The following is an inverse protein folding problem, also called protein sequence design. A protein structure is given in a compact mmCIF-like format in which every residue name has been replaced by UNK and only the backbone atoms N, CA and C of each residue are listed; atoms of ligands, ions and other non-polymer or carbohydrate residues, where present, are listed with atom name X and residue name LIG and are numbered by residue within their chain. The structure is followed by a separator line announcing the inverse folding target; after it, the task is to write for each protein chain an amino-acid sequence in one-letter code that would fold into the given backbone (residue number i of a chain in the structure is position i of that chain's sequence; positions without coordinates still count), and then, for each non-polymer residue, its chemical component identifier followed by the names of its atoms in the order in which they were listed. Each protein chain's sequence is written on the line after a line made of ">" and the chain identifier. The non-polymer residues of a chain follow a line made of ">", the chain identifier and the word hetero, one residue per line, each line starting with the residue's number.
data_IF_541379984579
#
_entry.id   IF_541379984579
#
_cell.length_a   1.000
_cell.length_b   1.000
_cell.length_c   1.000
_cell.angle_alpha   90.00
_cell.angle_beta   90.00
_cell.angle_gamma   90.00
#
_symmetry.space_group_name_H-M   'P 1'
#
loop_
_entity.id
_entity.type
_entity.pdbx_description
1 polymer ?
#
# COMPACT_ATOMS: atom_id res chain seq x y z
N UNK A 1 -3.73 82.89 -26.39
CA UNK A 1 -5.00 81.96 -26.29
C UNK A 1 -5.83 82.04 -24.62
N UNK A 2 -6.90 82.69 -24.50
CA UNK A 2 -7.95 82.85 -23.64
C UNK A 2 -7.49 82.58 -22.15
N UNK A 3 -7.33 83.99 -21.44
CA UNK A 3 -7.67 83.64 -20.01
C UNK A 3 -9.06 84.86 -19.79
N UNK A 4 -9.75 84.74 -18.96
CA UNK A 4 -9.65 84.15 -17.54
C UNK A 4 -11.12 83.77 -16.55
N UNK A 5 -10.54 83.34 -15.43
CA UNK A 5 -11.96 83.28 -14.44
C UNK A 5 -11.62 82.90 -12.70
N UNK A 6 -11.58 84.09 -12.07
CA UNK A 6 -11.51 83.47 -10.44
C UNK A 6 -12.73 83.39 -9.99
N UNK A 7 -13.24 83.59 -9.03
CA UNK A 7 -13.03 83.34 -7.62
C UNK A 7 -13.52 82.59 -6.24
N UNK A 8 -13.33 82.36 -5.22
CA UNK A 8 -13.39 82.55 -3.90
C UNK A 8 -13.96 80.95 -3.43
N UNK A 9 -14.06 80.59 -1.84
CA UNK A 9 -14.02 81.52 -1.01
C UNK A 9 -14.46 80.16 -0.10
N UNK A 10 -13.38 80.27 1.35
CA UNK A 10 -13.63 80.00 2.91
C UNK A 10 -13.60 78.72 3.35
N UNK A 11 -12.58 78.43 4.00
CA UNK A 11 -12.55 78.21 5.69
C UNK A 11 -13.30 77.28 6.54
N UNK A 12 -12.67 76.29 7.09
CA UNK A 12 -13.29 76.07 8.86
C UNK A 12 -12.55 74.97 8.83
N UNK A 13 -12.01 74.23 9.75
CA UNK A 13 -11.60 74.31 11.23
C UNK A 13 -12.88 73.77 12.06
N UNK A 14 -12.22 72.69 12.82
CA UNK A 14 -12.83 72.40 14.13
C UNK A 14 -12.64 71.77 14.77
N UNK A 15 -12.14 71.47 16.05
CA UNK A 15 -11.43 70.88 17.42
C UNK A 15 -12.33 69.66 17.93
N UNK A 16 -11.99 68.44 18.40
CA UNK A 16 -12.39 68.10 19.53
C UNK A 16 -13.62 68.35 20.06
N UNK A 17 -14.06 66.97 20.84
CA UNK A 17 -14.61 66.55 21.88
C UNK A 17 -14.69 65.06 21.74
N UNK A 18 -14.18 64.67 23.54
CA UNK A 18 -13.90 63.33 23.91
C UNK A 18 -15.09 62.98 24.19
N UNK A 19 -16.28 61.60 23.93
CA UNK A 19 -17.19 61.17 24.45
C UNK A 19 -17.05 60.00 25.49
N UNK A 20 -16.93 59.98 26.57
CA UNK A 20 -16.64 58.48 27.32
C UNK A 20 -17.48 57.38 26.92
N UNK A 21 -16.94 55.69 27.10
CA UNK A 21 -17.59 55.16 27.00
C UNK A 21 -18.03 54.37 28.13
N UNK A 22 -19.44 54.33 28.55
CA UNK A 22 -19.70 54.06 29.68
C UNK A 22 -20.17 52.49 29.88
N UNK A 23 -20.12 51.77 31.21
CA UNK A 23 -19.92 50.08 30.95
C UNK A 23 -20.87 49.82 31.71
N UNK A 24 -22.26 49.34 31.34
CA UNK A 24 -22.67 47.90 31.81
C UNK A 24 -24.55 47.94 31.38
N UNK A 25 -24.73 47.26 30.50
CA UNK A 25 -25.87 46.48 30.07
C UNK A 25 -25.83 45.55 28.85
N UNK A 26 -25.74 43.75 29.19
CA UNK A 26 -26.52 43.07 28.29
C UNK A 26 -27.38 43.32 27.28
N UNK A 27 -27.55 44.00 26.33
CA UNK A 27 -28.92 44.22 25.07
C UNK A 27 -28.61 42.65 24.67
N UNK A 28 -29.93 42.01 25.33
CA UNK A 28 -30.20 40.81 24.53
C UNK A 28 -30.55 41.28 23.18
N UNK A 29 -30.30 40.62 21.85
CA UNK A 29 -30.71 40.32 20.51
C UNK A 29 -29.23 40.37 19.62
N UNK A 30 -28.26 39.39 19.69
CA UNK A 30 -27.62 39.10 18.93
C UNK A 30 -28.53 37.93 18.14
N UNK A 31 -28.10 38.34 16.18
CA UNK A 31 -28.98 37.13 15.17
C UNK A 31 -27.95 35.83 15.66
N UNK A 32 -28.75 34.90 15.38
CA UNK A 32 -28.20 32.92 15.14
C UNK A 32 -27.49 33.52 14.64
N UNK A 33 -26.16 33.58 14.83
CA UNK A 33 -25.43 33.41 13.42
C UNK A 33 -25.09 32.04 12.91
N UNK A 34 -25.63 31.71 12.05
CA UNK A 34 -25.46 30.06 11.77
C UNK A 34 -24.44 29.58 11.39
N UNK A 35 -24.12 28.18 12.17
CA UNK A 35 -23.03 27.37 12.35
C UNK A 35 -22.20 27.58 10.89
N UNK A 36 -20.74 28.09 11.13
CA UNK A 36 -19.61 28.18 10.02
C UNK A 36 -19.72 26.74 9.68
N UNK A 37 -19.16 26.86 8.00
CA UNK A 37 -18.73 25.35 7.33
C UNK A 37 -17.80 24.60 8.88
N UNK A 38 -16.69 25.41 9.01
CA UNK A 38 -15.52 24.96 9.98
C UNK A 38 -16.38 24.09 11.10
N UNK A 39 -17.28 24.75 11.65
CA UNK A 39 -18.18 24.46 13.41
C UNK A 39 -19.08 23.47 12.97
N UNK A 40 -19.37 23.01 11.40
CA UNK A 40 -20.12 22.15 11.31
C UNK A 40 -19.18 20.77 10.91
N UNK A 41 -17.98 21.48 9.99
CA UNK A 41 -16.94 19.91 10.54
C UNK A 41 -16.73 19.59 11.64
N UNK A 42 -16.65 20.34 12.60
CA UNK A 42 -16.07 20.17 13.61
C UNK A 42 -16.52 19.54 14.32
N UNK A 43 -18.46 19.67 14.51
CA UNK A 43 -19.17 18.71 15.55
C UNK A 43 -19.43 17.42 14.15
N UNK A 44 -19.16 17.25 13.24
CA UNK A 44 -19.42 15.69 12.50
C UNK A 44 -17.96 15.41 12.83
N UNK A 45 -17.26 15.80 13.80
CA UNK A 45 -16.26 15.01 14.35
C UNK A 45 -16.08 14.68 15.87
N UNK A 46 -16.80 15.34 16.59
CA UNK A 46 -17.10 14.97 17.69
C UNK A 46 -17.53 13.50 17.89
N UNK A 47 -16.56 13.06 18.84
CA UNK A 47 -15.71 11.40 19.08
C UNK A 47 -17.29 10.64 19.35
N UNK A 48 -18.38 10.97 20.13
CA UNK A 48 -19.73 11.18 21.11
C UNK A 48 -20.56 10.34 19.73
N UNK A 49 -20.90 10.56 18.53
CA UNK A 49 -21.40 10.49 17.54
C UNK A 49 -21.12 10.09 16.21
N UNK A 50 -19.86 9.67 15.96
CA UNK A 50 -19.49 8.84 14.82
C UNK A 50 -20.07 7.93 14.17
N UNK A 51 -21.12 7.89 13.40
CA UNK A 51 -22.05 7.07 12.98
C UNK A 51 -21.03 5.98 11.50
N UNK A 52 -20.84 4.57 12.22
CA UNK A 52 -20.37 3.80 11.58
C UNK A 52 -19.83 3.89 10.33
N UNK A 53 -20.38 4.37 9.42
CA UNK A 53 -20.55 4.73 8.43
C UNK A 53 -19.84 5.63 7.61
N UNK A 54 -19.65 6.74 8.38
CA UNK A 54 -18.59 8.04 8.26
C UNK A 54 -17.52 7.24 8.88
N UNK A 55 -17.08 6.68 9.81
CA UNK A 55 -16.04 6.00 9.89
C UNK A 55 -14.93 5.37 9.16
N UNK A 56 -15.56 4.49 8.68
CA UNK A 56 -15.53 3.55 7.28
C UNK A 56 -15.08 4.42 6.13
N UNK A 57 -15.81 5.63 5.64
CA UNK A 57 -15.72 6.57 4.79
C UNK A 57 -15.05 7.40 4.93
N UNK A 58 -14.22 7.42 6.25
CA UNK A 58 -13.59 8.77 6.60
C UNK A 58 -11.84 8.04 5.60
N UNK A 59 -11.17 8.97 5.28
CA UNK A 59 -9.87 8.93 4.65
C UNK A 59 -8.71 8.45 5.66
N UNK A 60 -7.87 7.86 5.47
CA UNK A 60 -6.60 7.49 6.71
C UNK A 60 -5.71 8.36 6.38
N UNK A 61 -4.93 8.94 7.66
CA UNK A 61 -3.98 9.33 7.36
C UNK A 61 -2.35 8.83 7.22
N UNK A 62 -1.91 8.91 5.94
CA UNK A 62 -0.56 8.28 5.29
C UNK A 62 0.44 7.85 6.92
N UNK A 63 0.88 8.90 7.18
CA UNK A 63 1.66 8.62 8.30
C UNK A 63 1.55 7.39 8.71
N UNK A 64 -0.09 7.07 9.29
CA UNK A 64 -0.24 5.99 10.17
C UNK A 64 -0.44 4.62 10.03
N UNK A 65 0.14 4.58 8.22
CA UNK A 65 0.05 3.52 7.21
C UNK A 65 1.23 2.95 7.40
N UNK A 66 2.30 2.85 8.29
CA UNK A 66 3.54 2.99 8.10
C UNK A 66 3.42 0.67 8.48
N UNK A 67 2.43 0.14 9.63
CA UNK A 67 2.39 -1.12 9.90
C UNK A 67 1.78 -1.93 8.97
N UNK A 68 0.38 -1.42 8.76
CA UNK A 68 -0.34 -2.58 7.22
C UNK A 68 0.30 -2.49 5.80
N UNK A 69 1.18 -1.50 5.94
CA UNK A 69 2.08 -1.16 4.12
C UNK A 69 3.15 -2.42 4.56
N UNK A 70 3.99 -2.13 6.00
CA UNK A 70 5.15 -3.37 6.33
C UNK A 70 4.73 -4.74 6.21
N UNK A 71 3.08 -4.78 6.62
CA UNK A 71 2.92 -6.11 6.69
C UNK A 71 2.33 -6.48 4.90
N UNK A 72 2.48 -5.96 4.02
CA UNK A 72 2.15 -5.89 2.43
C UNK A 72 3.15 -6.03 2.01
N UNK A 73 4.49 -5.53 2.28
CA UNK A 73 5.70 -5.60 2.00
C UNK A 73 6.24 -7.46 2.60
N UNK A 74 5.75 -7.13 3.72
CA UNK A 74 5.83 -8.65 3.98
C UNK A 74 5.29 -9.84 3.34
N UNK A 75 3.96 -9.54 3.28
CA UNK A 75 2.97 -10.50 2.18
C UNK A 75 3.23 -11.06 0.45
N UNK A 76 4.58 -9.50 0.32
CA UNK A 76 4.59 -9.46 -1.44
C UNK A 76 6.08 -10.46 -1.06
N UNK A 77 6.87 -10.66 -0.15
CA UNK A 77 8.02 -11.65 -0.12
C UNK A 77 7.14 -12.81 0.52
N UNK A 78 6.67 -13.15 1.11
CA UNK A 78 5.77 -14.17 1.65
C UNK A 78 5.49 -15.27 0.37
N UNK A 79 4.67 -14.37 -0.47
CA UNK A 79 3.85 -14.93 -1.94
C UNK A 79 4.90 -14.53 -3.03
N UNK A 80 6.06 -14.17 -3.20
CA UNK A 80 6.93 -13.74 -4.05
C UNK A 80 8.09 -13.39 -3.61
N UNK A 81 9.01 -14.75 -4.04
CA UNK A 81 10.72 -14.06 -3.76
C UNK A 81 11.50 -15.21 -2.65
N UNK A 82 12.70 -15.53 -2.81
CA UNK A 82 14.07 -15.17 -3.38
C UNK A 82 14.75 -16.88 -3.27
N UNK A 83 15.80 -17.13 -4.48
CA UNK A 83 16.86 -17.96 -4.79
C UNK A 83 17.62 -17.17 -4.05
N UNK A 84 18.65 -17.65 -2.49
CA UNK A 84 19.41 -16.91 -2.31
C UNK A 84 20.67 -18.41 -3.15
N UNK A 85 21.33 -17.42 -3.80
CA UNK A 85 22.45 -18.73 -4.10
C UNK A 85 23.39 -18.68 -3.09
N UNK A 86 23.02 -19.65 -2.40
CA UNK A 86 23.89 -20.43 -2.13
C UNK A 86 24.37 -21.57 -2.65
N UNK A 87 25.40 -21.19 -3.63
CA UNK A 87 26.10 -22.30 -4.86
C UNK A 87 26.55 -23.51 -3.27
N UNK A 88 25.17 -24.60 -3.48
CA UNK A 88 25.24 -25.95 -2.92
C UNK A 88 25.89 -26.82 -3.94
N UNK A 89 27.03 -27.19 -4.13
CA UNK A 89 27.91 -28.47 -4.41
C UNK A 89 27.83 -29.50 -3.40
N UNK A 90 26.61 -30.29 -3.72
CA UNK A 90 26.80 -31.53 -3.12
C UNK A 90 25.34 -32.69 -3.86
N UNK A 91 25.56 -33.26 -4.58
CA UNK A 91 24.77 -34.67 -4.80
C UNK A 91 23.71 -35.36 -4.84
N UNK A 92 23.10 -34.76 -3.98
CA UNK A 92 21.21 -35.08 -3.49
C UNK A 92 20.32 -34.21 -3.95
N UNK A 93 20.07 -34.58 -5.37
CA UNK A 93 19.08 -33.86 -6.60
C UNK A 93 17.63 -33.95 -5.98
N UNK A 94 16.85 -34.15 -5.29
CA UNK A 94 15.73 -34.61 -4.45
C UNK A 94 15.35 -33.08 -4.28
N UNK A 95 16.28 -31.64 -3.15
CA UNK A 95 15.48 -30.88 -2.71
C UNK A 95 15.56 -29.42 -3.40
N UNK A 96 15.35 -29.44 -4.78
CA UNK A 96 15.01 -28.32 -5.57
C UNK A 96 14.13 -27.06 -4.73
N UNK A 97 15.07 -26.48 -3.61
CA UNK A 97 14.12 -24.91 -3.08
C UNK A 97 13.85 -24.09 -3.92
N UNK A 98 12.62 -23.41 -4.04
CA UNK A 98 12.07 -22.08 -4.44
C UNK A 98 10.80 -21.92 -3.82
N UNK A 99 10.30 -20.66 -3.68
CA UNK A 99 9.00 -20.24 -3.08
C UNK A 99 7.46 -20.42 -3.87
N UNK A 100 6.33 -20.82 -2.88
CA UNK A 100 4.73 -21.17 -4.02
C UNK A 100 4.87 -20.90 -5.36
N UNK A 101 4.98 -20.10 -6.05
CA UNK A 101 4.60 -19.42 -7.57
C UNK A 101 6.11 -19.62 -8.20
N UNK A 102 6.98 -19.15 -7.69
CA UNK A 102 8.95 -19.80 -8.54
C UNK A 102 8.64 -20.94 -8.19
N UNK A 103 8.78 -21.76 -7.46
CA UNK A 103 9.12 -22.83 -7.24
C UNK A 103 8.37 -23.95 -7.67
N UNK A 104 6.96 -23.50 -8.12
CA UNK A 104 6.15 -24.39 -8.88
C UNK A 104 6.49 -23.86 -10.42
N UNK A 105 5.89 -22.90 -11.02
CA UNK A 105 6.05 -22.32 -11.78
C UNK A 105 7.53 -21.67 -12.69
N UNK A 106 8.02 -21.37 -11.88
CA UNK A 106 9.56 -20.39 -12.46
C UNK A 106 8.39 -19.03 -12.84
N UNK A 107 7.34 -18.57 -12.39
CA UNK A 107 6.56 -17.38 -12.82
C UNK A 107 6.66 -16.81 -11.55
N UNK A 108 6.75 -15.08 -11.76
CA UNK A 108 6.56 -14.44 -10.51
C UNK A 108 5.19 -13.80 -10.42
N UNK A 109 4.32 -14.15 -9.78
CA UNK A 109 2.62 -13.20 -9.63
C UNK A 109 2.85 -12.35 -8.96
N UNK A 110 3.71 -11.60 -8.34
CA UNK A 110 4.29 -9.85 -8.26
C UNK A 110 5.11 -9.11 -8.67
N UNK A 111 5.95 -9.85 -10.18
CA UNK A 111 6.86 -9.37 -10.81
C UNK A 111 6.77 -9.32 -12.43
N UNK A 112 6.18 -8.55 -12.90
CA UNK A 112 5.51 -8.45 -14.31
C UNK A 112 6.34 -7.97 -15.49
N UNK A 113 7.55 -7.24 -14.75
CA UNK A 113 8.31 -6.91 -16.06
C UNK A 113 9.49 -8.48 -15.88
N UNK A 114 9.50 -9.57 -15.25
CA UNK A 114 10.27 -10.56 -15.54
C UNK A 114 8.96 -11.37 -16.32
N UNK A 115 7.79 -11.77 -15.93
CA UNK A 115 6.81 -12.30 -16.62
C UNK A 115 6.93 -11.99 -18.40
N UNK A 116 7.08 -10.83 -18.32
CA UNK A 116 6.68 -9.76 -19.77
C UNK A 116 8.30 -10.14 -20.51
N UNK A 117 9.24 -9.95 -19.80
CA UNK A 117 11.08 -9.81 -20.77
C UNK A 117 11.93 -11.03 -20.80
N UNK A 118 11.46 -12.06 -19.31
CA UNK A 118 12.73 -12.21 -18.40
C UNK A 118 13.01 -13.43 -20.01
N UNK A 119 14.50 -13.31 -19.84
CA UNK A 119 15.54 -14.54 -21.03
C UNK A 119 16.24 -15.62 -20.16
N UNK A 120 15.14 -16.53 -19.83
CA UNK A 120 16.33 -18.06 -18.99
C UNK A 120 16.96 -18.64 -20.22
N UNK A 121 18.26 -18.70 -19.92
CA UNK A 121 19.75 -19.80 -20.67
C UNK A 121 19.27 -21.03 -20.52
N UNK A 122 19.18 -21.61 -22.20
CA UNK A 122 19.45 -22.98 -22.00
C UNK A 122 20.08 -23.62 -21.20
N UNK A 123 19.47 -24.93 -19.97
CA UNK A 123 19.73 -25.56 -19.54
C UNK A 123 20.13 -26.50 -20.71
N UNK A 124 21.18 -27.17 -20.41
CA UNK A 124 21.43 -28.02 -21.94
C UNK A 124 21.58 -29.51 -20.54
N UNK A 125 20.44 -30.15 -20.15
CA UNK A 125 20.56 -31.33 -19.84
C UNK A 125 21.00 -32.65 -20.06
N UNK A 126 21.19 -32.68 -21.53
CA UNK A 126 21.67 -33.64 -21.97
C UNK A 126 21.99 -33.40 -23.62
N UNK A 127 23.44 -33.82 -23.83
CA UNK A 127 23.47 -33.30 -25.86
C UNK A 127 22.43 -33.30 -26.51
N UNK A 128 21.28 -34.33 -26.58
CA UNK A 128 19.78 -33.94 -27.11
C UNK A 128 18.85 -33.61 -26.34
N UNK A 129 18.53 -32.68 -25.85
CA UNK A 129 17.46 -31.89 -25.04
C UNK A 129 17.88 -30.66 -24.20
N UNK A 130 17.47 -29.13 -25.35
CA UNK A 130 17.63 -28.30 -24.69
C UNK A 130 15.95 -27.74 -24.00
N UNK A 131 15.87 -27.57 -22.93
CA UNK A 131 14.74 -27.39 -22.21
C UNK A 131 14.62 -25.80 -22.43
N UNK A 132 14.14 -24.81 -23.15
CA UNK A 132 13.63 -23.47 -22.87
C UNK A 132 12.60 -23.24 -21.90
N UNK A 133 12.82 -22.21 -21.29
CA UNK A 133 11.64 -22.26 -20.47
C UNK A 133 11.71 -20.49 -21.56
N UNK A 134 10.75 -20.39 -22.82
CA UNK A 134 10.64 -18.86 -22.96
C UNK A 134 10.00 -18.54 -21.38
N UNK A 135 9.94 -16.92 -21.40
CA UNK A 135 8.74 -16.27 -21.19
C UNK A 135 8.28 -15.32 -22.24
N UNK A 136 6.77 -14.81 -22.04
CA UNK A 136 5.84 -14.06 -23.10
C UNK A 136 6.75 -13.42 -24.59
N UNK A 137 7.54 -12.84 -24.08
CA UNK A 137 7.88 -12.05 -25.84
C UNK A 137 8.79 -13.09 -26.35
N UNK A 138 9.38 -13.76 -25.78
CA UNK A 138 10.71 -15.00 -25.99
C UNK A 138 9.58 -16.44 -26.68
N UNK A 139 8.52 -16.04 -26.32
CA UNK A 139 7.35 -17.76 -26.22
C UNK A 139 6.74 -16.86 -27.99
N UNK A 140 6.65 -15.94 -28.12
CA UNK A 140 6.14 -14.95 -29.54
C UNK A 140 7.41 -15.29 -30.48
N UNK A 141 8.38 -14.56 -29.91
CA UNK A 141 9.67 -14.72 -30.80
C UNK A 141 9.83 -15.80 -31.85
N UNK A 142 9.68 -17.33 -30.69
CA UNK A 142 9.92 -18.53 -31.25
C UNK A 142 8.75 -19.20 -31.63
N UNK A 143 7.74 -18.66 -31.42
CA UNK A 143 6.48 -19.24 -32.32
C UNK A 143 6.60 -18.66 -33.63
N UNK A 144 7.02 -17.23 -33.90
CA UNK A 144 7.25 -16.36 -35.04
C UNK A 144 8.78 -16.84 -35.69
N UNK A 145 9.30 -17.23 -35.22
CA UNK A 145 10.47 -17.72 -35.80
C UNK A 145 10.91 -18.67 -35.90
N UNK A 146 10.26 -19.94 -36.05
CA UNK A 146 10.24 -21.60 -36.47
C UNK A 146 9.55 -21.57 -37.47
N UNK A 147 10.20 -22.88 -38.43
CA UNK A 147 9.72 -23.26 -39.67
C UNK A 147 9.24 -24.68 -38.99
N UNK A 148 9.41 -24.83 -37.66
CA UNK A 148 8.80 -25.89 -37.25
C UNK A 148 7.19 -25.97 -36.71
N UNK A 149 6.57 -26.73 -36.96
CA UNK A 149 5.21 -26.80 -36.52
C UNK A 149 5.01 -27.41 -35.06
N UNK A 150 5.61 -28.25 -35.06
CA UNK A 150 5.82 -28.65 -33.21
C UNK A 150 6.55 -27.46 -32.25
N UNK A 151 6.64 -26.43 -32.83
CA UNK A 151 7.44 -25.36 -31.99
C UNK A 151 6.69 -23.98 -32.26
N UNK A 152 5.61 -24.40 -32.43
CA UNK A 152 4.51 -22.85 -32.64
C UNK A 152 3.43 -23.33 -31.74
N UNK A 153 3.69 -23.80 -30.21
CA UNK A 153 2.69 -23.85 -29.23
C UNK A 153 3.30 -23.24 -28.31
N UNK A 154 2.52 -22.95 -27.41
CA UNK A 154 2.67 -21.68 -25.93
C UNK A 154 2.85 -23.25 -25.07
N UNK A 155 3.91 -23.29 -24.15
CA UNK A 155 4.23 -24.31 -23.32
C UNK A 155 3.90 -23.95 -22.03
N UNK A 156 3.76 -24.82 -21.29
CA UNK A 156 2.74 -24.79 -20.02
C UNK A 156 3.33 -23.02 -18.67
N UNK A 157 4.52 -23.05 -19.11
CA UNK A 157 5.03 -21.99 -18.49
C UNK A 157 4.66 -20.59 -19.18
N UNK A 158 4.67 -20.35 -20.53
CA UNK A 158 4.47 -19.17 -21.10
C UNK A 158 3.24 -18.91 -20.86
N UNK A 159 2.35 -20.49 -20.71
CA UNK A 159 0.63 -19.93 -20.20
C UNK A 159 0.59 -19.31 -19.00
N UNK A 160 0.85 -20.65 -17.92
CA UNK A 160 1.07 -19.64 -16.50
C UNK A 160 1.89 -18.06 -16.55
N UNK A 161 2.99 -17.56 -16.86
CA UNK A 161 3.34 -16.33 -17.27
C UNK A 161 2.34 -15.42 -17.47
N UNK A 162 1.84 -15.38 -18.66
CA UNK A 162 0.28 -14.85 -19.29
C UNK A 162 -0.62 -14.32 -18.75
N UNK A 163 -1.21 -15.58 -18.13
CA UNK A 163 -2.17 -15.95 -17.15
C UNK A 163 -1.76 -15.33 -15.96
N UNK A 164 -0.77 -14.77 -15.53
CA UNK A 164 -0.42 -13.95 -13.83
C UNK A 164 -0.38 -12.80 -14.31
N UNK A 165 0.48 -12.23 -15.69
CA UNK A 165 -0.10 -10.78 -16.30
C UNK A 165 -0.81 -10.46 -16.51
N UNK A 166 -2.26 -11.02 -17.18
CA UNK A 166 -3.64 -10.40 -17.25
C UNK A 166 -3.97 -10.52 -15.83
N UNK A 167 -4.02 -11.39 -15.36
CA UNK A 167 -4.82 -11.40 -13.99
C UNK A 167 -3.90 -10.04 -12.86
N UNK A 168 -2.77 -10.39 -12.86
CA UNK A 168 -2.14 -8.83 -12.17
C UNK A 168 -2.32 -7.53 -13.00
N UNK A 169 -2.86 -7.33 -14.09
CA UNK A 169 -3.30 -6.22 -14.59
C UNK A 169 -4.83 -5.93 -14.45
N UNK A 170 -5.51 -7.23 -14.21
CA UNK A 170 -7.07 -7.37 -14.06
C UNK A 170 -7.01 -7.15 -12.89
N UNK A 171 -6.38 -7.10 -11.38
CA UNK A 171 -6.48 -7.50 -10.41
C UNK A 171 -6.46 -5.46 -9.81
N UNK A 172 -5.11 -4.93 -10.75
CA UNK A 172 -4.70 -3.94 -10.84
C UNK A 172 -5.86 -2.62 -11.12
N UNK A 173 -6.27 -3.10 -11.94
CA UNK A 173 -7.32 -2.25 -12.66
C UNK A 173 -8.49 -1.97 -12.05
N UNK A 174 -9.12 -3.66 -11.56
CA UNK A 174 -10.34 -3.51 -10.95
C UNK A 174 -10.75 -3.02 -10.03
N UNK A 175 -9.17 -2.95 -8.73
CA UNK A 175 -9.29 -2.34 -7.34
C UNK A 175 -8.81 -0.92 -7.71
N UNK A 176 -7.88 -0.69 -8.83
CA UNK A 176 -7.86 0.87 -8.92
C UNK A 176 -9.79 1.56 -9.37
N UNK A 177 -10.35 0.94 -9.86
CA UNK A 177 -11.75 1.42 -10.56
C UNK A 177 -12.58 1.21 -8.94
N UNK A 178 -12.57 0.59 -8.31
CA UNK A 178 -13.40 0.54 -6.79
C UNK A 178 -12.84 1.32 -6.23
N UNK A 179 -11.26 1.84 -5.91
CA UNK A 179 -10.84 2.89 -5.40
C UNK A 179 -11.46 3.82 -5.70
N UNK A 180 -11.57 4.30 -7.21
CA UNK A 180 -11.44 5.66 -7.10
C UNK A 180 -13.30 6.01 -7.50
N UNK A 181 -14.37 4.65 -6.92
CA UNK A 181 -15.79 5.03 -6.65
C UNK A 181 -15.88 5.26 -5.19
N UNK A 182 -15.07 4.47 -4.41
CA UNK A 182 -15.19 4.17 -2.74
C UNK A 182 -14.39 5.86 -2.38
N UNK A 183 -13.43 5.81 -2.81
CA UNK A 183 -12.32 6.56 -2.31
C UNK A 183 -11.09 5.84 -1.93
N UNK A 184 -10.26 6.15 -2.39
CA UNK A 184 -8.49 5.63 -2.66
C UNK A 184 -8.05 5.28 -1.10
N UNK A 185 -8.44 6.22 -0.44
CA UNK A 185 -7.69 6.57 1.01
C UNK A 185 -8.79 5.66 2.01
N UNK A 186 -9.99 5.43 1.81
CA UNK A 186 -10.84 5.97 3.00
C UNK A 186 -10.35 4.11 3.59
N UNK A 187 -10.70 3.91 5.07
CA UNK A 187 -10.81 2.52 5.65
C UNK A 187 -11.65 1.57 5.07
N UNK A 188 -13.21 1.82 4.19
CA UNK A 188 -13.99 1.00 4.02
C UNK A 188 -13.02 0.38 2.48
N UNK A 189 -12.38 1.16 1.79
CA UNK A 189 -11.84 0.96 0.46
C UNK A 189 -10.52 -0.09 0.94
N UNK A 190 -9.91 0.22 2.10
CA UNK A 190 -8.35 -0.62 2.57
C UNK A 190 -8.72 -1.56 3.44
N UNK A 191 -9.75 -1.75 3.97
CA UNK A 191 -10.70 -2.88 4.42
C UNK A 191 -10.95 -4.02 3.30
N UNK A 192 -11.71 -3.51 2.18
CA UNK A 192 -12.21 -4.54 1.67
C UNK A 192 -11.54 -5.12 0.37
N UNK A 193 -10.48 -3.98 -0.29
CA UNK A 193 -9.44 -4.79 -0.98
C UNK A 193 -8.99 -5.43 -0.60
N UNK A 194 -8.24 -5.43 0.74
CA UNK A 194 -7.80 -6.31 1.42
C UNK A 194 -8.60 -7.81 1.77
N UNK A 195 -9.36 -7.93 1.92
CA UNK A 195 -10.08 -8.55 1.86
C UNK A 195 -10.22 -9.44 0.85
N UNK A 196 -10.75 -8.81 0.10
CA UNK A 196 -10.87 -9.41 -1.40
C UNK A 196 -9.34 -10.46 -1.71
N UNK A 197 -8.44 -9.23 -1.81
CA UNK A 197 -6.95 -9.76 -1.63
C UNK A 197 -6.94 -11.33 -0.76
N UNK A 198 -7.50 -11.18 0.53
CA UNK A 198 -7.79 -12.71 1.25
C UNK A 198 -8.57 -13.67 0.57
N UNK A 199 -9.66 -13.37 0.14
CA UNK A 199 -10.69 -14.02 -0.91
C UNK A 199 -9.62 -14.96 -2.07
N UNK A 200 -8.88 -14.01 -2.76
CA UNK A 200 -7.97 -14.20 -3.90
C UNK A 200 -7.11 -14.93 -3.67
N UNK A 201 -6.67 -14.96 -2.17
CA UNK A 201 -5.39 -16.18 -1.81
C UNK A 201 -6.12 -17.41 -1.13
N UNK A 202 -7.18 -17.23 -0.84
CA UNK A 202 -7.93 -18.60 -0.08
C UNK A 202 -7.85 -19.69 -1.66
N UNK A 203 -8.80 -18.96 -2.08
CA UNK A 203 -8.98 -19.10 -3.72
C UNK A 203 -7.62 -20.07 -4.53
N UNK A 204 -7.09 -19.93 -4.50
CA UNK A 204 -6.04 -20.23 -4.74
C UNK A 204 -5.16 -21.11 -3.98
N UNK A 205 -5.05 -21.07 -2.70
CA UNK A 205 -5.25 -22.29 -1.72
C UNK A 205 -5.77 -23.50 -2.00
N UNK A 206 -7.27 -23.55 -2.00
CA UNK A 206 -7.80 -24.31 -2.65
C UNK A 206 -7.76 -24.71 -4.21
N UNK A 207 -7.50 -23.80 -5.33
CA UNK A 207 -7.23 -24.56 -6.62
C UNK A 207 -5.90 -25.35 -6.52
N UNK A 208 -4.70 -24.87 -5.60
CA UNK A 208 -3.65 -25.84 -5.10
C UNK A 208 -4.07 -27.18 -4.70
N UNK A 209 -4.94 -27.08 -3.66
CA UNK A 209 -4.79 -28.42 -3.20
C UNK A 209 -5.92 -29.27 -3.88
N UNK A 210 -6.65 -29.10 -4.89
CA UNK A 210 -8.14 -29.69 -5.48
C UNK A 210 -6.96 -30.21 -6.92
N UNK A 211 -5.60 -29.29 -7.55
CA UNK A 211 -4.82 -29.43 -8.49
C UNK A 211 -3.97 -30.72 -8.03
N UNK A 212 -3.90 -31.71 -7.05
CA UNK A 212 -3.28 -32.45 -6.80
C UNK A 212 -1.42 -32.16 -7.02
N UNK A 213 -1.45 -31.45 -7.76
CA UNK A 213 -0.23 -31.23 -8.14
C UNK A 213 0.95 -30.80 -7.19
N UNK A 214 2.58 -30.93 -7.11
CA UNK A 214 3.51 -31.07 -6.19
C UNK A 214 3.75 -29.69 -5.77
N UNK A 215 4.22 -29.23 -4.70
CA UNK A 215 4.52 -27.60 -4.48
C UNK A 215 5.73 -27.51 -4.88
N UNK A 216 6.39 -28.38 -5.73
CA UNK A 216 7.95 -27.83 -5.72
C UNK A 216 8.25 -28.42 -6.99
N UNK A 217 8.62 -27.65 -8.00
CA UNK A 217 9.41 -28.36 -9.09
C UNK A 217 10.60 -29.27 -9.09
N UNK A 218 10.23 -30.60 -9.76
CA UNK A 218 11.65 -31.91 -9.73
C UNK A 218 12.65 -31.34 -10.38
N UNK A 219 12.34 -30.33 -11.17
CA UNK A 219 14.03 -29.76 -12.11
C UNK A 219 13.60 -28.13 -12.86
N UNK A 220 15.20 -27.64 -13.24
CA UNK A 220 14.69 -26.48 -13.94
C UNK A 220 14.03 -26.56 -15.23
N UNK A 221 13.09 -26.14 -15.56
CA UNK A 221 12.57 -26.29 -16.74
C UNK A 221 11.31 -26.95 -17.02
N UNK A 222 11.25 -27.89 -16.28
CA UNK A 222 9.76 -27.97 -15.83
C UNK A 222 8.56 -28.14 -14.58
N UNK A 223 7.45 -27.11 -15.08
CA UNK A 223 6.88 -26.50 -13.86
C UNK A 223 6.01 -27.88 -13.35
N UNK A 224 6.31 -27.76 -12.02
CA UNK A 224 4.98 -28.55 -11.12
C UNK A 224 3.66 -28.42 -11.48
N UNK A 225 3.16 -27.10 -12.02
CA UNK A 225 2.32 -26.88 -12.16
C UNK A 225 1.69 -26.70 -13.88
N UNK A 226 1.00 -27.89 -13.93
CA UNK A 226 0.83 -27.58 -15.42
C UNK A 226 -0.73 -27.58 -15.72
N UNK A 227 -1.40 -28.40 -14.81
CA UNK A 227 -2.85 -28.37 -14.67
C UNK A 227 -3.94 -26.72 -15.23
N UNK A 228 -5.00 -26.72 -15.43
CA UNK A 228 -5.73 -25.67 -15.35
C UNK A 228 -6.19 -24.73 -14.13
N UNK A 229 -6.63 -25.89 -12.69
CA UNK A 229 -6.23 -25.18 -11.81
C UNK A 229 -5.24 -25.01 -11.39
N UNK A 230 -4.15 -24.91 -11.37
CA UNK A 230 -2.39 -24.42 -11.21
C UNK A 230 -2.72 -23.13 -11.59
N UNK A 231 -2.84 -23.20 -12.84
CA UNK A 231 -3.28 -21.58 -13.80
C UNK A 231 -4.30 -21.06 -13.04
N UNK A 232 -5.28 -21.47 -12.71
CA UNK A 232 -6.45 -20.31 -12.05
C UNK A 232 -5.76 -19.97 -10.48
N UNK A 233 -4.76 -20.48 -10.19
CA UNK A 233 -3.99 -20.11 -8.59
C UNK A 233 -3.10 -19.36 -8.73
N UNK A 234 -2.90 -19.58 -9.61
CA UNK A 234 -1.31 -18.43 -10.38
C UNK A 234 -2.09 -17.39 -10.78
N UNK A 235 -3.31 -17.15 -11.68
CA UNK A 235 -3.90 -16.20 -11.71
C UNK A 235 -4.60 -15.45 -10.22
N UNK A 236 -5.38 -15.96 -9.57
CA UNK A 236 -5.86 -15.82 -8.31
C UNK A 236 -4.37 -14.71 -7.39
N UNK A 237 -3.49 -15.75 -7.24
CA UNK A 237 -2.57 -14.68 -6.77
C UNK A 237 -1.80 -13.27 -7.43
N UNK A 238 -2.04 -13.60 -8.87
CA UNK A 238 -1.22 -12.72 -9.35
C UNK A 238 -2.23 -11.37 -9.12
N UNK A 239 -3.50 -11.65 -8.99
CA UNK A 239 -4.45 -10.81 -9.37
C UNK A 239 -4.49 -10.00 -8.00
N UNK A 240 -4.41 -11.09 -6.69
CA UNK A 240 -4.13 -10.24 -5.59
C UNK A 240 -3.11 -9.36 -5.48
N UNK A 241 -1.95 -9.52 -6.31
CA UNK A 241 -0.81 -8.78 -5.73
C UNK A 241 -1.10 -7.66 -6.55
N UNK A 242 -2.04 -7.91 -7.71
CA UNK A 242 -2.53 -6.16 -8.28
C UNK A 242 -2.97 -5.46 -7.75
N UNK A 243 -4.04 -5.62 -7.21
CA UNK A 243 -5.01 -5.06 -5.70
C UNK A 243 -4.09 -4.71 -4.72
N UNK A 244 -3.28 -5.07 -4.28
CA UNK A 244 -2.04 -4.98 -3.16
C UNK A 244 -1.30 -3.78 -4.01
N UNK A 245 -0.85 -3.58 -5.12
CA UNK A 245 -0.02 -2.78 -5.68
C UNK A 245 -0.56 -1.18 -5.75
N UNK A 246 -1.93 -1.28 -6.18
CA UNK A 246 -3.09 -0.20 -6.30
C UNK A 246 -3.25 0.30 -5.24
N UNK A 247 -3.41 -0.55 -3.98
CA UNK A 247 -3.71 0.00 -2.41
C UNK A 247 -2.48 0.67 -1.94
N UNK A 248 -1.65 -0.04 -2.33
CA UNK A 248 0.10 0.49 -1.56
C UNK A 248 0.16 2.18 -2.49
N UNK A 249 0.11 1.76 -3.62
CA UNK A 249 0.30 3.15 -4.63
C UNK A 249 -0.12 4.44 -4.32
N UNK A 250 -1.22 4.21 -3.93
CA UNK A 250 -2.57 4.85 -3.82
C UNK A 250 -2.46 5.96 -2.31
N UNK A 251 -1.81 5.15 -1.33
CA UNK A 251 -1.78 5.38 -0.11
C UNK A 251 -0.58 6.44 -0.38
N UNK A 252 0.64 6.62 -1.23
CA UNK A 252 1.51 7.78 -1.51
C UNK A 252 2.72 8.13 -0.54
N UNK A 253 2.78 6.81 0.29
CA UNK A 253 4.02 6.90 1.66
C UNK A 253 5.35 6.42 0.97
N UNK A 254 6.39 6.35 1.52
CA UNK A 254 7.69 5.97 1.21
C UNK A 254 7.51 4.45 1.26
N UNK A 255 6.52 3.83 1.55
CA UNK A 255 5.85 2.20 0.47
C UNK A 255 5.26 2.36 -0.45
N UNK A 256 4.76 3.12 -1.59
CA UNK A 256 3.94 3.17 -2.57
C UNK A 256 4.34 2.17 -3.32
N UNK A 257 5.67 1.51 -3.30
CA UNK A 257 5.45 0.09 -4.04
C UNK A 257 5.60 -0.54 -3.19
N UNK A 258 4.89 -1.31 -2.78
CA UNK A 258 4.60 -2.81 -2.12
C UNK A 258 5.42 -4.11 -2.71
N UNK A 259 5.07 -3.75 -4.48
CA UNK A 259 4.91 -4.79 -5.30
C UNK A 259 6.40 -4.40 -5.41
N UNK A 260 6.72 -3.27 -6.05
CA UNK A 260 7.58 -2.91 -7.41
C UNK A 260 9.33 -2.61 -6.75
N UNK A 261 9.84 -3.92 -6.01
CA UNK A 261 11.10 -4.05 -5.01
C UNK A 261 12.07 -3.25 -5.13
N UNK A 262 12.57 -3.15 -7.24
CA UNK A 262 13.75 -2.55 -7.19
C UNK A 262 13.53 -0.96 -7.11
N UNK A 263 12.07 -0.32 -7.26
CA UNK A 263 12.17 1.20 -6.95
C UNK A 263 12.67 1.52 -5.63
N UNK A 264 12.33 0.74 -4.84
CA UNK A 264 12.59 0.69 -3.18
C UNK A 264 14.03 0.89 -2.71
N UNK A 265 14.77 -0.75 -3.97
CA UNK A 265 16.65 -0.68 -3.44
C UNK A 265 16.97 0.68 -3.94
N UNK A 266 16.35 1.56 -5.01
CA UNK A 266 16.67 2.30 -5.92
C UNK A 266 17.09 3.24 -4.97
N UNK A 267 16.14 3.72 -4.59
CA UNK A 267 15.53 4.46 -3.59
C UNK A 267 16.29 4.88 -2.12
N UNK A 268 16.39 3.81 -1.91
CA UNK A 268 17.80 3.46 -0.50
C UNK A 268 18.94 4.01 -0.79
N UNK A 269 19.34 2.84 -2.28
CA UNK A 269 20.87 3.12 -2.50
C UNK A 269 21.35 4.47 -2.47
N UNK A 270 19.93 5.30 -3.45
CA UNK A 270 20.29 7.02 -3.45
C UNK A 270 20.18 7.63 -2.49
N UNK A 271 19.60 7.05 -1.45
CA UNK A 271 18.94 8.20 -0.37
C UNK A 271 20.65 9.03 0.52
N UNK A 272 20.39 10.33 0.10
CA UNK A 272 22.20 11.41 0.64
C UNK A 272 22.00 11.05 2.15
N UNK A 273 21.31 10.52 3.16
CA UNK A 273 21.36 10.19 4.24
C UNK A 273 21.66 8.50 4.60
N UNK A 274 22.11 7.60 3.19
CA UNK A 274 22.39 6.11 3.65
C UNK A 274 23.22 6.16 4.83
N UNK A 275 24.39 6.73 4.54
CA UNK A 275 25.51 6.84 5.41
C UNK A 275 25.87 7.36 6.79
N UNK A 276 24.72 8.31 6.89
CA UNK A 276 24.60 8.97 8.20
C UNK A 276 24.25 8.11 9.19
N UNK A 277 24.83 8.76 10.45
CA UNK A 277 25.33 7.69 11.74
C UNK A 277 23.29 7.08 12.05
N UNK A 278 24.10 5.71 12.44
CA UNK A 278 22.18 5.07 12.40
C UNK A 278 21.54 5.59 13.56
N UNK A 279 21.60 6.40 14.70
CA UNK A 279 21.28 6.85 15.69
C UNK A 279 20.67 8.00 14.85
N UNK A 280 21.04 8.79 14.26
CA UNK A 280 19.64 9.60 13.29
C UNK A 280 18.90 9.08 12.92
N UNK A 281 17.64 8.82 13.48
CA UNK A 281 16.22 8.50 12.55
C UNK A 281 15.67 9.39 12.08
N UNK A 282 15.77 8.67 10.43
CA UNK A 282 15.45 9.58 9.49
C UNK A 282 14.30 8.37 9.12
N UNK A 283 12.73 8.95 8.66
CA UNK A 283 11.34 7.86 8.78
C UNK A 283 11.73 7.62 7.41
N UNK A 284 12.36 8.24 6.28
CA UNK A 284 12.22 8.23 4.98
C UNK A 284 13.41 7.22 4.49
N UNK A 285 14.35 6.70 5.40
CA UNK A 285 15.65 5.68 5.02
C UNK A 285 15.57 4.58 5.39
N UNK A 286 14.56 4.43 7.02
CA UNK A 286 14.33 3.40 8.06
C UNK A 286 12.99 3.48 7.87
N UNK A 287 12.03 3.67 7.09
CA UNK A 287 11.13 2.84 6.62
C UNK A 287 11.48 2.37 4.94
N UNK A 288 12.25 2.39 4.10
CA UNK A 288 12.28 1.52 2.61
C UNK A 288 13.21 0.32 3.13
N UNK A 289 14.34 0.70 4.05
CA UNK A 289 14.85 -0.37 4.78
C UNK A 289 14.48 -1.58 5.64
N UNK A 290 13.58 -0.75 6.14
CA UNK A 290 12.32 -1.94 6.98
C UNK A 290 11.64 -2.70 5.88
N UNK A 291 10.97 -1.82 5.47
CA UNK A 291 10.07 -2.82 3.73
C UNK A 291 10.86 -3.83 3.57
N UNK A 292 12.50 -3.52 3.01
CA UNK A 292 13.29 -4.76 2.43
C UNK A 292 13.40 -5.49 3.29
N UNK A 293 13.82 -5.49 4.69
CA UNK A 293 14.35 -6.47 5.49
C UNK A 293 12.97 -7.24 5.88
N UNK A 294 11.88 -6.56 6.36
CA UNK A 294 10.53 -7.11 6.27
C UNK A 294 10.82 -7.94 5.01
N UNK A 295 10.15 -7.72 3.85
CA UNK A 295 9.60 -8.39 2.58
C UNK A 295 11.04 -9.96 2.77
N UNK A 296 12.08 -9.55 3.03
CA UNK A 296 12.73 -10.53 3.18
C UNK A 296 12.73 -12.18 4.10
N UNK A 297 12.09 -11.55 5.41
CA UNK A 297 11.82 -12.12 6.46
C UNK A 297 10.33 -12.97 5.97
N UNK A 298 9.54 -12.54 5.12
CA UNK A 298 8.17 -13.23 4.80
C UNK A 298 8.59 -14.35 3.90
N UNK A 299 9.83 -13.73 2.72
CA UNK A 299 10.18 -15.22 2.10
C UNK A 299 11.32 -16.13 2.74
N UNK A 300 11.49 -15.74 3.87
CA UNK A 300 12.40 -16.83 4.82
C UNK A 300 11.40 -17.92 5.05
N UNK A 301 10.40 -17.22 5.91
CA UNK A 301 9.36 -18.09 6.45
C UNK A 301 8.00 -19.13 5.72
N UNK A 302 8.05 -18.32 4.54
CA UNK A 302 7.11 -18.78 3.28
C UNK A 302 8.20 -20.43 2.84
N UNK A 303 9.31 -19.86 2.62
CA UNK A 303 10.05 -21.12 1.89
C UNK A 303 10.14 -22.29 3.20
N UNK A 304 9.93 -22.19 4.25
CA UNK A 304 10.26 -22.95 5.79
C UNK A 304 9.00 -23.58 5.97
N UNK A 305 7.59 -22.51 5.57
CA UNK A 305 6.41 -23.19 5.56
C UNK A 305 6.14 -24.89 4.52
N UNK A 306 6.67 -23.75 3.25
CA UNK A 306 6.56 -24.71 2.01
C UNK A 306 6.99 -25.96 2.35
N UNK A 307 8.56 -26.23 2.81
CA UNK A 307 8.93 -27.50 3.14
C UNK A 307 8.22 -27.85 4.00
N UNK A 308 7.13 -27.81 4.89
CA UNK A 308 6.94 -28.44 6.26
C UNK A 308 5.34 -28.62 6.12
N UNK A 309 4.68 -27.81 5.34
CA UNK A 309 3.08 -28.14 5.13
C UNK A 309 2.24 -27.74 3.85
N UNK A 310 3.62 -27.95 3.02
CA UNK A 310 3.15 -27.49 1.08
C UNK A 310 2.47 -26.54 1.04
N UNK A 311 2.13 -26.14 -0.22
CA UNK A 311 1.77 -24.66 -0.94
C UNK A 311 0.60 -24.14 -0.51
N UNK A 312 -0.40 -25.54 -0.56
CA UNK A 312 -2.23 -25.17 -0.32
C UNK A 312 -2.19 -24.64 1.31
N UNK A 313 -1.57 -24.92 2.39
CA UNK A 313 -1.92 -24.64 3.78
C UNK A 313 -0.84 -23.37 3.77
N UNK A 314 0.43 -23.05 3.49
CA UNK A 314 1.08 -22.26 3.11
C UNK A 314 0.19 -21.01 2.65
N UNK A 315 -0.83 -21.09 1.62
CA UNK A 315 -1.70 -19.76 0.91
C UNK A 315 -2.70 -19.79 1.94
N UNK A 316 -3.07 -20.95 2.71
CA UNK A 316 -4.33 -20.73 4.19
C UNK A 316 -3.43 -19.97 5.00
N UNK A 317 -2.45 -20.06 5.84
CA UNK A 317 -1.69 -19.54 6.32
C UNK A 317 -1.39 -17.82 5.86
N UNK A 318 -1.20 -17.64 4.46
CA UNK A 318 -0.82 -15.98 3.81
C UNK A 318 -2.31 -15.29 3.85
N UNK A 319 -3.67 -16.31 3.36
CA UNK A 319 -5.03 -15.77 4.01
C UNK A 319 -5.13 -15.24 5.31
N UNK A 320 -4.78 -15.89 6.44
CA UNK A 320 -5.18 -15.59 7.54
C UNK A 320 -4.10 -14.00 8.34
N UNK A 321 -3.43 -14.16 7.34
CA UNK A 321 -2.46 -12.56 7.88
C UNK A 321 -3.19 -11.42 7.08
N UNK A 322 -3.53 -12.11 5.63
CA UNK A 322 -4.57 -10.98 5.19
C UNK A 322 -5.66 -10.37 5.76
N UNK A 323 -6.38 -11.30 6.67
CA UNK A 323 -7.05 -11.17 7.26
C UNK A 323 -7.02 -10.28 8.43
N UNK A 324 -6.17 -10.22 9.07
CA UNK A 324 -5.26 -9.90 9.94
C UNK A 324 -5.13 -8.24 9.86
N UNK A 325 -4.46 -7.95 8.63
CA UNK A 325 -4.05 -6.83 7.70
C UNK A 325 -5.23 -5.94 7.43
N UNK A 326 -6.50 -6.76 7.01
CA UNK A 326 -7.69 -6.45 6.76
C UNK A 326 -8.29 -5.38 8.12
N UNK A 327 -7.97 -6.42 9.27
CA UNK A 327 -8.76 -5.89 10.72
C UNK A 327 -7.41 -4.86 11.06
N UNK A 328 -5.99 -4.18 10.75
CA UNK A 328 -5.52 -3.76 11.00
C UNK A 328 -6.00 -2.26 10.84
N UNK A 329 -6.63 -2.37 9.36
CA UNK A 329 -6.87 -0.88 8.79
C UNK A 329 -7.88 0.11 9.79
N UNK A 330 -8.88 -0.99 10.04
CA UNK A 330 -9.72 -0.24 11.04
C UNK A 330 -9.14 0.57 12.49
N UNK A 331 -7.96 0.36 12.66
CA UNK A 331 -6.86 1.14 14.02
C UNK A 331 -6.39 1.76 13.42
N UNK A 332 -6.09 2.33 11.95
CA UNK A 332 -5.38 3.56 11.53
C UNK A 332 -6.23 4.81 11.67
N UNK A 333 -5.39 6.17 11.90
CA UNK A 333 -6.58 6.81 12.60
C UNK A 333 -6.80 7.63 10.75
N UNK A 334 -7.60 8.75 11.33
CA UNK A 334 -8.49 8.98 10.21
C UNK A 334 -8.15 10.64 9.98
N UNK A 335 -7.96 11.24 8.70
CA UNK A 335 -7.77 12.46 8.43
C UNK A 335 -9.08 13.19 9.17
N UNK A 336 -8.35 14.00 10.26
CA UNK A 336 -9.73 14.93 11.14
C UNK A 336 -9.69 14.56 12.49
N UNK A 337 -9.17 13.49 12.70
CA UNK A 337 -9.01 12.29 14.00
C UNK A 337 -8.31 13.40 15.08
N UNK A 338 -7.18 13.91 14.71
CA UNK A 338 -6.01 14.47 15.33
C UNK A 338 -5.78 15.89 15.70
N UNK A 339 -6.81 16.61 14.66
CA UNK A 339 -7.13 17.77 15.24
C UNK A 339 -7.92 17.96 15.85
N UNK A 340 -9.15 17.31 16.54
CA UNK A 340 -10.25 17.27 17.62
C UNK A 340 -9.58 17.26 18.61
N UNK A 341 -8.18 16.45 18.98
CA UNK A 341 -7.74 16.02 20.07
C UNK A 341 -6.50 17.43 20.49
N UNK A 342 -6.14 17.95 19.26
CA UNK A 342 -5.41 19.18 19.89
C UNK A 342 -6.65 20.26 20.28
N UNK A 343 -7.94 20.36 19.62
CA UNK A 343 -8.69 21.36 20.41
C UNK A 343 -9.14 20.85 21.66
N UNK A 344 -9.35 19.67 22.02
CA UNK A 344 -9.48 19.51 23.26
C UNK A 344 -8.77 19.34 24.47
N UNK A 345 -7.03 18.66 23.66
CA UNK A 345 -6.28 19.49 24.57
C UNK A 345 -5.92 20.75 25.10
N UNK A 346 -6.27 21.68 24.41
CA UNK A 346 -6.08 23.16 23.90
C UNK A 346 -7.46 23.75 25.03
N UNK A 347 -8.63 23.15 24.72
CA UNK A 347 -9.81 23.82 26.30
C UNK A 347 -9.01 23.23 26.98
N UNK A 348 -8.91 21.89 27.12
CA UNK A 348 -8.26 21.70 28.43
C UNK A 348 -7.35 22.71 28.89
N UNK A 349 -6.40 22.66 28.52
CA UNK A 349 -5.05 23.86 28.98
C UNK A 349 -5.81 25.27 28.95
N UNK A 350 -6.76 25.85 28.57
CA UNK A 350 -7.39 27.52 28.32
C UNK A 350 -8.35 27.14 29.62
N UNK A 351 -9.09 26.03 30.14
CA UNK A 351 -10.12 25.72 30.85
C UNK A 351 -9.08 25.53 32.43
N UNK A 352 -7.82 24.65 32.83
CA UNK A 352 -7.41 24.86 33.55
C UNK A 352 -6.93 26.18 34.25
N UNK A 353 -6.30 27.35 32.95
CA UNK A 353 -6.00 28.64 32.78
C UNK A 353 -7.15 29.49 33.85
N UNK A 354 -8.15 29.08 33.60
CA UNK A 354 -9.35 30.06 33.98
C UNK A 354 -9.85 29.93 35.28
N UNK A 355 -9.13 29.42 36.42
CA UNK A 355 -8.88 29.14 37.85
C UNK A 355 -7.65 30.47 38.32
N UNK A 356 -7.15 30.61 37.75
CA UNK A 356 -6.00 31.92 38.31
C UNK A 356 -6.78 32.97 37.98
N UNK A 357 -7.58 33.53 38.78
CA UNK A 357 -7.68 34.81 39.27
C UNK A 357 -6.75 35.94 39.76
N UNK A 358 -5.91 36.80 38.94
CA UNK A 358 -4.94 37.48 39.61
C UNK A 358 -5.56 38.36 40.99
N UNK A 359 -5.35 37.91 42.24
CA UNK A 359 -5.62 38.45 43.42
C UNK A 359 -4.96 40.05 43.31
N UNK A 360 -5.93 40.83 43.22
CA UNK A 360 -5.51 42.23 43.16
C UNK A 360 -5.60 42.21 44.56
N UNK A 361 -4.68 42.92 45.50
CA UNK A 361 -4.42 43.00 46.70
C UNK A 361 -5.11 44.52 46.90
N UNK A 362 -6.28 44.70 47.61
CA UNK A 362 -6.55 45.65 48.04
C UNK A 362 -5.68 46.65 48.90
N UNK A 363 -5.41 48.13 47.79
CA UNK A 363 -4.62 48.70 49.21
C UNK A 363 -5.92 50.02 49.84
N UNK A 364 -5.72 49.25 51.20
CA UNK A 364 -6.73 50.52 51.96
C UNK A 364 -5.93 51.65 52.64
N UNK A 365 -6.90 52.90 52.04
CA UNK A 365 -6.30 54.59 52.90
C UNK A 365 -5.43 54.67 53.95
#
# INVERSE_FOLDING_TARGET
>A
MSTPAHPSALENSSESATMTVDVDRPNASAPLLGKTKAQRELEALNPRRISWRAFLLCEVEPEHTTAPLLAFCFMTGFMSVFRILFYRTSVDASSSSDAISFSAAFVWCGFQTGNFAQVRHPVVVSLSTVQYVPQLALAVARILGTTNPADRVLLPADILALTSLLAFNFGAFTGGRIGDRIGAQTRAWLVSGTLLQAALTFGAGLCVQLSGEESVSAGRGTPAWTSLLSSVAMGLMAASLGVQGVIGKRLGTNFSTTVVLTALWIELVADPHLFKSPTRRIASRDHRALALFVLFGGAIIARLMLGQVGAAATLGFATGLRMLIAASWLFVKGKGEGYVRLWDEQEAEAGAGADQTPNYGTVVP
#
